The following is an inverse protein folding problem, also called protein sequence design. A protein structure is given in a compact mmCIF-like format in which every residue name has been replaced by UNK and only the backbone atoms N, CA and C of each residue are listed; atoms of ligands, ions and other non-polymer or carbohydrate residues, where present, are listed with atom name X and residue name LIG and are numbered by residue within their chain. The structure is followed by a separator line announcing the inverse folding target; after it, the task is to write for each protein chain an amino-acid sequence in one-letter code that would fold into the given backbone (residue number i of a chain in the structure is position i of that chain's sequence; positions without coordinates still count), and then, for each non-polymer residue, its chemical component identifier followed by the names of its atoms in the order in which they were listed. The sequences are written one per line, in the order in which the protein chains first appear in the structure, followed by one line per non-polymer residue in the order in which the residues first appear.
data_IF_976584437720
#
_entry.id   IF_976584437720
#
_cell.length_a   1.000
_cell.length_b   1.000
_cell.length_c   1.000
_cell.angle_alpha   90.00
_cell.angle_beta   90.00
_cell.angle_gamma   90.00
#
_symmetry.space_group_name_H-M   'P 1'
#
loop_
_entity.id
_entity.type
_entity.pdbx_description
1 polymer ?
#
# COMPACT_ATOMS: atom_id res chain seq x y z
N UNK A 1 10.95 44.50 10.69
CA UNK A 1 11.00 43.28 11.65
C UNK A 1 9.49 42.30 11.33
N UNK A 2 9.02 41.87 10.14
CA UNK A 2 8.32 41.22 9.64
C UNK A 2 8.12 39.57 10.47
N UNK A 3 7.17 39.58 11.01
CA UNK A 3 6.31 38.53 11.75
C UNK A 3 6.42 37.04 10.64
N UNK A 4 7.00 36.07 11.02
CA UNK A 4 7.10 34.93 10.21
C UNK A 4 6.06 34.01 10.86
N UNK A 5 4.90 34.19 9.89
CA UNK A 5 3.75 33.45 9.88
C UNK A 5 3.87 32.04 10.04
N UNK A 6 4.26 30.89 10.85
CA UNK A 6 4.40 29.67 10.67
C UNK A 6 2.72 29.21 10.72
N UNK A 7 1.94 28.95 9.43
CA UNK A 7 1.50 27.62 9.41
C UNK A 7 1.26 26.43 9.94
N UNK A 8 0.40 26.31 11.15
CA UNK A 8 0.80 24.19 11.20
C UNK A 8 0.38 23.87 9.79
N UNK A 9 1.51 23.03 9.43
CA UNK A 9 1.24 22.11 8.60
C UNK A 9 0.29 20.73 9.14
N UNK A 10 -0.79 20.82 8.87
CA UNK A 10 -1.77 20.06 9.16
C UNK A 10 -1.52 18.71 8.23
N UNK A 11 -0.17 17.66 8.23
CA UNK A 11 0.21 17.04 7.47
C UNK A 11 -0.74 15.74 8.46
N UNK A 12 -2.24 15.51 7.68
CA UNK A 12 -2.83 14.31 8.00
C UNK A 12 -1.91 12.77 7.56
N UNK A 13 -0.99 12.73 8.21
CA UNK A 13 -0.14 11.73 8.06
C UNK A 13 -1.03 10.27 8.08
N UNK A 14 -1.86 9.85 7.27
CA UNK A 14 -2.78 8.79 7.46
C UNK A 14 -1.67 7.92 6.90
N UNK A 15 -0.71 7.21 7.80
CA UNK A 15 0.31 5.98 7.02
C UNK A 15 -1.02 4.96 7.16
N UNK A 16 -0.76 4.43 5.93
CA UNK A 16 -1.74 2.91 5.53
C UNK A 16 -0.41 2.01 6.50
N UNK A 17 -0.13 1.48 7.25
CA UNK A 17 0.37 -0.03 7.75
C UNK A 17 -0.35 -1.33 7.24
N UNK A 18 0.12 -1.59 6.29
CA UNK A 18 -0.02 -3.05 5.68
C UNK A 18 1.20 -4.13 6.15
N UNK A 19 0.71 -4.94 6.58
CA UNK A 19 1.81 -5.95 6.90
C UNK A 19 1.82 -7.07 6.37
N UNK A 20 2.62 -7.49 5.94
CA UNK A 20 2.25 -9.02 4.77
C UNK A 20 3.37 -9.70 4.70
N UNK A 21 3.12 -10.86 5.53
CA UNK A 21 3.76 -12.25 5.63
C UNK A 21 3.93 -12.86 4.46
N UNK A 22 4.88 -13.27 3.85
CA UNK A 22 4.87 -14.11 2.98
C UNK A 22 6.40 -14.90 2.61
N UNK A 23 6.66 -15.94 2.41
CA UNK A 23 7.99 -17.23 2.59
C UNK A 23 8.61 -16.10 1.28
N UNK A 24 8.40 -15.54 0.07
CA UNK A 24 9.34 -14.73 -0.61
C UNK A 24 8.20 -13.80 -1.60
N UNK A 25 9.05 -12.63 -1.34
CA UNK A 25 8.62 -11.26 -2.22
C UNK A 25 8.99 -11.26 -3.42
N UNK A 26 8.48 -11.12 -4.54
CA UNK A 26 9.30 -11.15 -6.00
C UNK A 26 9.24 -9.27 -6.42
N UNK A 27 8.23 -8.74 -5.99
CA UNK A 27 7.59 -7.30 -6.38
C UNK A 27 6.94 -6.67 -5.60
N UNK A 28 7.07 -5.45 -5.15
CA UNK A 28 5.97 -4.69 -4.41
C UNK A 28 6.03 -3.31 -4.75
N UNK A 29 4.77 -2.98 -5.40
CA UNK A 29 4.38 -1.78 -6.05
C UNK A 29 3.57 -0.77 -5.54
N UNK A 30 3.48 0.35 -5.20
CA UNK A 30 3.41 1.23 -4.45
C UNK A 30 3.02 2.26 -5.63
N UNK A 31 1.13 2.66 -6.06
CA UNK A 31 0.94 3.57 -6.06
C UNK A 31 0.12 4.47 -5.84
N UNK A 32 0.15 6.00 -5.65
CA UNK A 32 -0.54 6.65 -5.57
C UNK A 32 -1.22 7.39 -6.80
N UNK A 33 -2.76 7.35 -6.36
CA UNK A 33 -3.51 8.28 -7.21
C UNK A 33 -4.30 9.48 -6.44
N UNK A 34 -5.39 10.01 -7.17
CA UNK A 34 -6.15 10.77 -6.69
C UNK A 34 -7.03 10.17 -5.21
N UNK A 35 -7.32 8.62 -5.76
CA UNK A 35 -8.43 8.26 -4.89
C UNK A 35 -7.88 7.77 -3.42
N UNK A 36 -6.40 7.49 -3.66
CA UNK A 36 -5.77 7.06 -2.49
C UNK A 36 -4.20 5.97 -2.98
N UNK A 37 -4.30 4.81 -2.45
CA UNK A 37 -2.78 4.18 -2.14
C UNK A 37 -3.12 2.78 -2.94
N UNK A 38 -2.50 2.73 -3.77
CA UNK A 38 -2.27 1.26 -4.13
C UNK A 38 -1.62 0.24 -3.63
N UNK A 39 -1.54 -0.92 -3.23
CA UNK A 39 -0.28 -1.43 -3.18
C UNK A 39 -0.33 -3.06 -3.67
N UNK A 40 0.44 -3.48 -4.57
CA UNK A 40 0.46 -5.09 -5.10
C UNK A 40 1.75 -5.40 -4.60
N UNK A 41 1.46 -7.12 -4.23
CA UNK A 41 2.85 -7.74 -4.01
C UNK A 41 2.61 -8.71 -4.44
N UNK A 42 3.75 -8.89 -5.11
CA UNK A 42 3.69 -10.44 -5.85
C UNK A 42 4.81 -11.54 -5.32
N UNK A 43 4.53 -12.81 -4.76
CA UNK A 43 5.48 -13.87 -4.35
C UNK A 43 5.35 -14.98 -5.58
N UNK A 44 5.93 -15.58 -5.77
CA UNK A 44 6.56 -16.90 -6.63
C UNK A 44 6.99 -17.69 -5.45
N UNK A 45 6.65 -19.01 -5.53
CA UNK A 45 7.50 -20.03 -4.54
C UNK A 45 7.48 -21.31 -5.87
N UNK A 46 7.87 -22.43 -5.58
CA UNK A 46 8.15 -23.64 -6.28
C UNK A 46 6.33 -24.38 -6.86
N UNK A 47 5.50 -24.06 -8.07
CA UNK A 47 4.35 -24.20 -8.38
C UNK A 47 3.37 -23.40 -7.67
N UNK A 48 3.56 -22.32 -6.89
CA UNK A 48 2.74 -20.82 -6.33
C UNK A 48 2.96 -20.02 -6.76
N UNK A 49 2.11 -19.40 -7.20
CA UNK A 49 2.43 -17.44 -7.73
C UNK A 49 1.23 -17.19 -6.80
N UNK A 50 1.64 -15.90 -5.40
CA UNK A 50 0.79 -14.97 -4.80
C UNK A 50 0.96 -13.89 -5.70
N UNK A 51 -0.62 -13.44 -5.26
CA UNK A 51 -0.78 -11.48 -5.57
C UNK A 51 -1.74 -11.32 -4.56
N UNK A 52 -1.22 -10.63 -3.73
CA UNK A 52 -1.40 -9.40 -2.55
C UNK A 52 -1.87 -7.92 -3.17
N UNK A 53 -3.62 -7.39 -3.26
CA UNK A 53 -3.52 -6.38 -3.54
C UNK A 53 -4.41 -5.20 -2.44
N UNK A 54 -3.71 -3.92 -2.26
CA UNK A 54 -4.53 -3.28 -1.04
C UNK A 54 -4.63 -2.15 -1.78
N UNK A 55 -6.14 -1.56 -1.34
CA UNK A 55 -6.19 -0.07 -2.00
C UNK A 55 -6.83 0.13 -0.64
N UNK A 56 -6.16 1.46 -0.43
CA UNK A 56 -6.47 2.62 0.87
C UNK A 56 -6.98 3.81 0.18
N UNK A 57 -8.71 4.45 0.20
CA UNK A 57 -8.86 5.13 -0.06
C UNK A 57 -9.69 5.94 1.06
N UNK A 58 -10.10 7.31 0.90
CA UNK A 58 -11.13 7.67 1.83
C UNK A 58 -12.04 6.89 2.27
N UNK A 59 -13.28 6.07 1.31
CA UNK A 59 -14.14 4.91 1.56
C UNK A 59 -13.96 4.11 2.09
N UNK A 60 -12.26 3.37 2.64
CA UNK A 60 -11.84 2.72 3.22
C UNK A 60 -11.01 2.07 2.95
N UNK A 61 -10.50 0.24 3.58
CA UNK A 61 -9.71 -0.56 3.02
C UNK A 61 -9.72 -1.49 2.31
N UNK A 62 -9.89 -1.92 0.83
CA UNK A 62 -10.20 -3.10 0.38
C UNK A 62 -8.65 -3.83 0.63
N UNK A 63 -8.98 -5.20 0.31
CA UNK A 63 -7.58 -6.02 0.14
C UNK A 63 -8.08 -7.37 -0.05
N UNK A 64 -7.56 -7.76 -1.57
CA UNK A 64 -7.81 -8.81 -2.08
C UNK A 64 -6.57 -9.75 -1.81
N UNK A 65 -6.55 -10.92 -1.67
CA UNK A 65 -5.32 -12.23 -1.92
C UNK A 65 -5.93 -13.36 -2.82
N UNK A 66 -5.02 -13.53 -3.34
CA UNK A 66 -5.22 -14.46 -4.34
C UNK A 66 -4.14 -15.37 -4.75
N UNK A 67 -3.69 -16.83 -4.86
CA UNK A 67 -3.11 -17.86 -4.94
C UNK A 67 -3.37 -19.42 -6.19
N UNK A 68 -2.45 -18.66 -6.95
CA UNK A 68 -2.51 -19.67 -8.47
C UNK A 68 -1.49 -20.56 -7.83
N UNK A 69 -2.16 -22.20 -8.50
CA UNK A 69 -1.15 -23.13 -8.62
C UNK A 69 -0.10 -23.00 -10.20
N UNK A 70 0.52 -23.20 -10.12
CA UNK A 70 1.44 -22.94 -11.90
C UNK A 70 2.26 -24.63 -12.60
#
# INVERSE_FOLDING_TARGET
MGAVGVVPVRARHRAAHVEVTRETVDTVTIDRDADGHHVAVTSRSDGLAGRLTVTVTSAGVRIHDTVLRT
#
